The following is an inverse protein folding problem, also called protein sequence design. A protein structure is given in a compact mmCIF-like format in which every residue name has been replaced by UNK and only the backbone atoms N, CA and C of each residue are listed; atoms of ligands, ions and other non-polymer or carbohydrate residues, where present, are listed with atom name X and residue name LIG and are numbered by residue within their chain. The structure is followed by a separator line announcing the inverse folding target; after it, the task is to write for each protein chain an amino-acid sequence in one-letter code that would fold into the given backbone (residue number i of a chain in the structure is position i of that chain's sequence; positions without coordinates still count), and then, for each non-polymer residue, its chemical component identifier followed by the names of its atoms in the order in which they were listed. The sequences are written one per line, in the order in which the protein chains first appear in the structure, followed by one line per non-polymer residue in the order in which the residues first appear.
data_IF_470369166363
#
_entry.id   IF_470369166363
#
_cell.length_a   1.000
_cell.length_b   1.000
_cell.length_c   1.000
_cell.angle_alpha   90.00
_cell.angle_beta   90.00
_cell.angle_gamma   90.00
#
_symmetry.space_group_name_H-M   'P 1'
#
loop_
_entity.id
_entity.type
_entity.pdbx_description
1 polymer ?
#
# COMPACT_ATOMS: atom_id res chain seq x y z
N UNK A 1 -31.04 -3.16 2.82
CA UNK A 1 -29.87 -4.61 2.97
C UNK A 1 -28.42 -3.79 2.14
N UNK A 2 -27.96 -3.78 3.64
CA UNK A 2 -26.73 -3.56 2.84
C UNK A 2 -25.56 -4.23 2.55
N UNK A 3 -24.87 -4.14 1.06
CA UNK A 3 -23.98 -5.13 0.80
C UNK A 3 -23.40 -5.41 1.57
N UNK A 4 -22.60 -6.58 1.89
CA UNK A 4 -21.64 -6.71 2.44
C UNK A 4 -20.61 -6.26 2.01
N UNK A 5 -19.39 -4.81 2.63
CA UNK A 5 -18.76 -4.36 2.03
C UNK A 5 -17.34 -5.86 2.33
N UNK A 6 -16.45 -5.65 1.48
CA UNK A 6 -15.46 -6.73 1.94
C UNK A 6 -14.85 -6.62 2.99
N UNK A 7 -14.63 -7.47 3.91
CA UNK A 7 -13.51 -7.48 5.02
C UNK A 7 -11.91 -8.10 4.70
N UNK A 8 -11.43 -7.61 5.26
CA UNK A 8 -10.08 -7.60 5.18
C UNK A 8 -9.15 -8.17 6.36
N UNK A 9 -9.14 -9.06 6.89
CA UNK A 9 -7.97 -9.61 7.86
C UNK A 9 -6.39 -9.08 7.46
N UNK A 10 -6.26 -8.34 8.59
CA UNK A 10 -4.56 -7.36 8.58
C UNK A 10 -3.65 -8.11 9.53
N UNK A 11 -2.67 -8.46 9.45
CA UNK A 11 -1.42 -8.87 10.26
C UNK A 11 -1.33 -7.83 11.58
N UNK A 12 -1.64 -6.46 11.28
CA UNK A 12 -1.81 -5.04 12.13
C UNK A 12 -1.68 -3.78 11.88
N UNK A 13 -1.34 -2.93 12.34
CA UNK A 13 -1.32 -1.46 11.99
C UNK A 13 0.13 -0.94 11.61
N UNK A 14 0.69 -0.46 10.69
CA UNK A 14 2.02 -0.24 10.53
C UNK A 14 2.03 1.25 10.24
N UNK A 15 2.89 2.20 10.81
CA UNK A 15 3.09 3.83 10.40
C UNK A 15 3.99 3.67 8.96
N UNK A 16 4.18 4.87 8.27
CA UNK A 16 4.79 4.48 7.23
C UNK A 16 6.55 4.88 7.81
N UNK A 17 6.55 5.34 9.02
CA UNK A 17 8.03 4.77 9.68
C UNK A 17 8.32 3.93 10.08
N UNK A 18 7.41 3.28 10.23
CA UNK A 18 7.65 1.03 10.49
C UNK A 18 7.57 0.42 9.17
N UNK A 19 8.07 0.96 7.94
CA UNK A 19 8.25 0.51 6.78
C UNK A 19 9.59 0.28 6.68
N UNK A 20 10.21 -0.54 7.35
CA UNK A 20 11.76 -0.35 7.56
C UNK A 20 12.38 -1.76 6.83
N UNK A 21 13.86 -1.70 6.25
CA UNK A 21 14.27 -3.06 5.67
C UNK A 21 13.69 -4.05 6.50
N UNK A 22 14.94 -4.15 7.74
CA UNK A 22 14.93 -5.22 8.86
C UNK A 22 13.11 -5.52 8.99
N UNK A 23 12.15 -4.98 8.92
CA UNK A 23 10.74 -5.52 9.17
C UNK A 23 10.43 -6.70 7.78
N UNK A 24 10.85 -6.21 6.73
CA UNK A 24 10.85 -7.06 5.44
C UNK A 24 11.86 -8.42 5.74
N UNK A 25 13.38 -8.09 5.98
CA UNK A 25 13.92 -9.23 6.35
C UNK A 25 13.15 -10.35 7.69
N UNK A 26 13.02 -10.19 8.66
CA UNK A 26 11.55 -11.04 9.16
C UNK A 26 11.07 -11.45 8.79
N UNK A 27 10.08 -11.08 8.02
CA UNK A 27 8.94 -11.48 7.24
C UNK A 27 9.17 -12.47 5.87
N UNK A 28 10.73 -12.57 5.22
CA UNK A 28 11.02 -13.18 4.84
C UNK A 28 11.30 -14.27 4.98
N UNK A 29 11.51 -14.43 6.34
CA UNK A 29 11.91 -15.89 7.44
C UNK A 29 10.65 -16.39 7.74
N UNK A 30 9.65 -15.88 7.65
CA UNK A 30 8.22 -16.35 8.19
C UNK A 30 7.67 -17.22 6.95
N UNK A 31 8.71 -17.33 5.61
CA UNK A 31 8.04 -18.44 4.93
C UNK A 31 8.27 -19.67 5.04
N UNK A 32 8.16 -20.39 3.88
CA UNK A 32 7.13 -20.02 2.70
C UNK A 32 5.77 -19.66 2.75
N UNK A 33 4.75 -18.84 2.03
CA UNK A 33 3.82 -18.31 2.24
C UNK A 33 2.78 -19.22 1.15
N UNK A 34 1.30 -19.42 1.30
CA UNK A 34 0.62 -19.98 0.78
C UNK A 34 -0.68 -19.78 1.39
N UNK A 35 -1.54 -21.59 1.13
CA UNK A 35 -2.90 -21.36 1.56
C UNK A 35 -3.14 -21.85 3.01
N UNK A 36 -1.70 -22.23 4.04
CA UNK A 36 -1.29 -22.51 5.53
C UNK A 36 -1.20 -21.88 6.47
N UNK A 37 -0.30 -20.46 5.50
CA UNK A 37 0.90 -19.52 5.70
C UNK A 37 0.48 -18.25 4.75
N UNK A 38 -1.02 -17.81 5.07
CA UNK A 38 -0.89 -16.51 3.59
C UNK A 38 0.04 -14.96 4.36
N UNK A 39 0.56 -14.99 3.48
CA UNK A 39 1.68 -13.53 3.55
C UNK A 39 1.40 -12.57 4.40
N UNK A 40 1.80 -12.08 5.20
CA UNK A 40 1.59 -10.73 5.75
C UNK A 40 0.77 -9.44 4.79
N UNK A 41 0.05 -9.01 6.00
CA UNK A 41 -0.91 -8.02 4.96
C UNK A 41 -1.06 -6.86 6.36
N UNK A 42 -0.53 -5.20 5.95
CA UNK A 42 -0.77 -4.14 6.97
C UNK A 42 -1.35 -3.33 6.60
N UNK A 43 -2.07 -3.14 7.44
CA UNK A 43 -3.23 -1.86 7.00
C UNK A 43 -2.37 -0.43 7.70
N UNK A 44 -2.03 0.55 6.77
CA UNK A 44 -1.04 2.20 7.32
C UNK A 44 -2.67 3.20 7.03
N UNK A 45 -3.07 3.22 8.00
CA UNK A 45 -4.14 4.24 8.39
C UNK A 45 -3.89 5.69 8.32
N UNK A 46 -4.65 6.23 7.69
CA UNK A 46 -4.60 7.61 7.64
C UNK A 46 -3.47 8.62 6.79
N UNK A 47 -3.54 8.13 5.50
CA UNK A 47 -2.22 8.12 5.26
C UNK A 47 -2.82 9.29 3.50
N UNK A 48 -2.05 10.49 3.73
CA UNK A 48 -2.52 11.60 2.71
C UNK A 48 -1.51 11.15 1.07
N UNK A 49 -2.11 10.96 0.62
CA UNK A 49 -1.72 10.26 -0.97
C UNK A 49 -1.12 11.33 -1.86
N UNK A 50 0.01 11.64 -2.23
CA UNK A 50 1.25 11.90 -2.98
C UNK A 50 1.53 11.55 -4.02
N UNK A 51 1.13 12.52 -5.23
CA UNK A 51 2.04 12.36 -6.07
C UNK A 51 1.47 10.73 -7.07
N UNK A 52 0.24 10.72 -7.05
CA UNK A 52 -0.31 9.53 -7.59
C UNK A 52 -0.30 9.32 -8.83
N UNK A 53 0.20 8.64 -9.71
CA UNK A 53 0.01 8.45 -11.24
C UNK A 53 0.19 7.64 -11.96
N UNK A 54 -0.98 7.08 -13.20
CA UNK A 54 -0.47 6.08 -13.84
C UNK A 54 0.80 5.68 -14.51
N UNK A 55 1.54 4.67 -14.40
CA UNK A 55 2.52 3.74 -14.72
C UNK A 55 2.35 3.05 -15.80
N UNK A 56 3.53 2.26 -16.30
CA UNK A 56 3.87 1.33 -17.50
C UNK A 56 3.03 1.26 -18.40
N UNK A 57 3.21 0.02 -19.18
CA UNK A 57 2.30 -0.13 -20.51
C UNK A 57 0.89 0.23 -20.47
N UNK A 58 0.62 1.39 -21.12
CA UNK A 58 -0.95 1.73 -21.43
C UNK A 58 -1.25 2.29 -19.45
N UNK A 59 -0.34 2.63 -18.86
CA UNK A 59 -0.59 3.51 -17.86
C UNK A 59 -1.44 2.13 -17.02
N UNK A 60 -1.11 0.95 -16.84
CA UNK A 60 -1.17 -0.31 -16.40
C UNK A 60 -1.36 -0.18 -14.58
N UNK A 61 -0.79 0.72 -13.49
CA UNK A 61 -0.19 0.57 -12.54
C UNK A 61 -0.43 1.88 -11.87
N UNK A 62 -0.78 2.09 -10.68
CA UNK A 62 -0.72 3.38 -10.15
C UNK A 62 0.49 3.61 -9.16
N UNK A 63 1.44 4.64 -8.98
CA UNK A 63 2.51 4.90 -8.26
C UNK A 63 1.78 6.16 -7.58
N UNK A 64 2.15 6.28 -6.22
CA UNK A 64 2.13 7.24 -5.62
C UNK A 64 3.16 7.42 -4.26
N UNK A 65 3.02 8.02 -3.32
CA UNK A 65 4.33 8.38 -2.03
C UNK A 65 3.07 8.47 -0.84
N UNK A 66 2.76 7.88 0.07
CA UNK A 66 2.22 7.38 1.25
C UNK A 66 2.78 8.24 2.63
N UNK A 67 1.90 9.52 2.89
CA UNK A 67 2.57 9.89 4.58
C UNK A 67 1.46 9.50 5.36
N UNK A 68 2.09 9.44 6.20
CA UNK A 68 0.97 9.22 8.13
C UNK A 68 0.90 10.33 8.93
N UNK A 69 1.98 11.52 8.72
CA UNK A 69 2.37 12.42 9.40
C UNK A 69 3.41 11.79 10.28
N UNK A 70 4.00 10.78 10.52
CA UNK A 70 5.20 10.46 11.56
C UNK A 70 6.60 10.49 10.84
N UNK A 71 7.04 11.74 9.73
CA UNK A 71 7.63 12.13 9.40
C UNK A 71 8.75 11.52 8.70
N UNK A 72 7.84 9.94 7.64
CA UNK A 72 8.53 9.45 6.75
C UNK A 72 7.43 9.31 5.60
N UNK A 73 8.13 9.55 4.44
CA UNK A 73 7.20 9.27 3.26
C UNK A 73 7.64 8.30 2.82
N UNK A 74 6.85 6.89 2.61
CA UNK A 74 7.30 6.03 1.74
C UNK A 74 6.46 5.84 0.25
N UNK A 75 7.40 5.45 -0.58
CA UNK A 75 6.88 4.92 -2.25
C UNK A 75 5.79 3.69 -1.97
N UNK A 76 5.44 3.88 -2.65
CA UNK A 76 3.81 2.25 -2.85
C UNK A 76 3.56 2.46 -4.32
N UNK A 77 3.18 1.13 -5.24
CA UNK A 77 2.55 0.74 -5.98
C UNK A 77 1.45 -0.20 -5.76
N UNK A 78 0.22 0.07 -6.64
CA UNK A 78 -0.51 -0.75 -7.31
C UNK A 78 -0.90 -0.86 -8.09
N UNK A 79 -0.56 -2.41 -8.41
CA UNK A 79 -0.01 -3.43 -9.55
C UNK A 79 -1.91 -3.94 -10.04
N UNK A 80 -1.49 -3.63 -11.86
CA UNK A 80 -2.69 -3.81 -12.49
C UNK A 80 -4.14 -3.38 -12.24
N UNK A 81 -4.02 -1.44 -11.48
CA UNK A 81 -4.81 -0.85 -10.83
C UNK A 81 -5.48 0.50 -11.95
N UNK A 82 -4.65 -0.03 -12.97
CA UNK A 82 -4.86 1.22 -14.25
C UNK A 82 -7.03 0.84 -14.46
N UNK A 83 -7.46 1.85 -15.08
CA UNK A 83 -8.97 2.01 -14.99
C UNK A 83 -9.52 1.19 -14.40
N UNK A 84 -8.87 0.53 -12.67
CA UNK A 84 -10.10 -0.03 -11.85
C UNK A 84 -10.27 1.07 -10.80
N UNK A 85 -11.54 0.67 -10.01
CA UNK A 85 -11.86 1.51 -8.51
C UNK A 85 -10.58 1.68 -8.04
N UNK A 86 -9.82 1.16 -7.88
CA UNK A 86 -8.70 1.53 -6.66
C UNK A 86 -7.33 2.16 -7.38
N UNK A 87 -7.28 1.96 -8.55
CA UNK A 87 -6.90 2.82 -9.03
C UNK A 87 -7.17 4.43 -9.28
N UNK A 88 -8.56 4.99 -9.67
CA UNK A 88 -9.11 5.65 -9.82
C UNK A 88 -9.28 6.39 -8.38
N UNK A 89 -9.36 5.56 -7.05
CA UNK A 89 -9.19 6.50 -5.68
C UNK A 89 -8.09 6.68 -5.84
N UNK A 90 -6.81 6.15 -5.63
CA UNK A 90 -5.56 6.98 -5.74
C UNK A 90 -5.07 7.64 -6.38
N UNK A 91 -5.54 7.62 -7.79
CA UNK A 91 -5.69 9.28 -8.63
C UNK A 91 -6.14 10.30 -8.51
N UNK A 92 -7.29 9.97 -8.13
CA UNK A 92 -8.49 11.13 -7.34
C UNK A 92 -7.85 11.80 -5.73
N UNK A 93 -7.23 10.74 -5.22
CA UNK A 93 -6.66 11.14 -3.48
C UNK A 93 -5.45 12.32 -3.68
N UNK A 94 -4.71 12.15 -5.01
CA UNK A 94 -3.75 13.02 -5.38
C UNK A 94 -3.86 14.38 -4.62
N UNK A 95 -5.15 14.78 -4.75
CA UNK A 95 -5.18 16.26 -4.26
C UNK A 95 -5.84 16.52 -2.82
N UNK A 96 -5.06 15.93 -2.40
CA UNK A 96 -4.71 15.98 -0.53
C UNK A 96 -5.56 15.00 0.27
N UNK A 97 -6.31 13.80 -0.05
CA UNK A 97 -6.99 13.13 0.41
C UNK A 97 -6.60 11.96 1.28
N UNK A 98 -6.88 11.92 2.30
CA UNK A 98 -6.28 10.62 3.32
C UNK A 98 -6.97 9.25 3.05
N UNK A 99 -6.32 8.47 3.10
CA UNK A 99 -6.99 7.28 2.99
C UNK A 99 -6.08 6.19 3.88
N UNK A 100 -7.27 5.51 4.11
CA UNK A 100 -6.74 3.75 4.89
C UNK A 100 -5.91 2.90 3.64
N UNK A 101 -4.63 2.42 3.67
CA UNK A 101 -4.14 2.02 2.86
C UNK A 101 -3.74 0.40 3.34
N UNK A 102 -4.27 -0.73 2.29
CA UNK A 102 -3.90 -1.89 2.99
C UNK A 102 -3.11 -2.25 1.87
N UNK A 103 -1.40 -3.68 2.22
CA UNK A 103 -1.26 -3.78 1.27
C UNK A 103 -0.07 -4.49 2.16
N UNK A 104 1.41 -4.89 0.87
CA UNK A 104 2.46 -5.82 1.19
C UNK A 104 3.58 -4.43 1.66
N UNK A 105 4.66 -5.07 2.46
CA UNK A 105 5.62 -4.49 2.47
C UNK A 105 6.78 -5.21 2.43
N UNK A 106 7.39 -4.73 0.96
CA UNK A 106 8.42 -4.80 -0.11
C UNK A 106 9.78 -3.92 -0.09
N UNK A 107 11.00 -4.92 -0.56
CA UNK A 107 12.28 -3.61 -0.67
C UNK A 107 11.33 -3.50 -2.35
N UNK A 108 11.85 -1.98 -2.30
CA UNK A 108 12.19 -1.23 -3.62
C UNK A 108 12.97 -1.58 -4.70
N UNK A 109 13.05 -2.64 -5.74
CA UNK A 109 14.19 -3.15 -5.85
C UNK A 109 14.62 -2.11 -7.27
N UNK A 110 13.33 -1.28 -7.26
CA UNK A 110 13.86 -0.50 -8.87
C UNK A 110 14.67 1.21 -8.41
N UNK A 111 14.56 1.53 -7.03
CA UNK A 111 15.36 2.41 -6.60
C UNK A 111 16.25 1.85 -5.76
N UNK A 112 16.50 0.30 -5.53
CA UNK A 112 17.85 0.03 -5.01
C UNK A 112 18.36 0.39 -3.63
N UNK A 113 18.87 -0.28 -3.22
CA UNK A 113 19.89 0.05 -1.97
C UNK A 113 18.70 -0.41 -0.77
N UNK A 114 18.67 0.47 0.29
CA UNK A 114 17.70 -0.25 1.24
C UNK A 114 16.50 0.59 1.20
N UNK A 115 16.14 0.80 -0.05
CA UNK A 115 14.46 1.46 -0.26
C UNK A 115 13.41 0.47 -0.03
N UNK A 116 12.65 1.03 0.65
CA UNK A 116 11.00 0.20 0.79
C UNK A 116 9.96 0.95 0.13
N UNK A 117 8.80 -0.23 0.13
CA UNK A 117 7.59 -0.01 -0.82
C UNK A 117 6.93 -0.60 -0.01
N UNK A 118 5.02 0.01 -0.37
CA UNK A 118 3.92 -0.37 -0.09
C UNK A 118 3.28 -1.23 -1.65
N UNK A 119 3.21 -2.35 -1.70
CA UNK A 119 2.29 -3.06 -2.99
C UNK A 119 1.12 -2.71 -2.18
N UNK A 120 -0.02 -1.59 -2.82
CA UNK A 120 -0.87 -1.63 -2.36
C UNK A 120 -2.17 -2.57 -2.90
N UNK A 121 -3.19 -3.25 -2.39
CA UNK A 121 -4.18 -4.40 -2.45
C UNK A 121 -5.58 -3.35 -2.02
N UNK A 122 -6.02 -2.73 -1.12
CA UNK A 122 -6.53 -1.60 -1.23
C UNK A 122 -6.66 -0.61 -0.88
N UNK A 123 -7.65 0.50 -0.91
CA UNK A 123 -7.81 1.50 0.44
C UNK A 123 -9.63 1.66 0.41
N UNK A 124 -9.32 2.31 1.50
CA UNK A 124 -10.29 3.08 2.37
C UNK A 124 -10.65 4.44 2.35
N UNK A 125 -11.59 5.21 2.30
CA UNK A 125 -11.31 7.01 2.48
C UNK A 125 -11.04 6.79 4.08
N UNK A 126 -9.99 7.64 4.81
CA UNK A 126 -9.86 7.51 6.70
C UNK A 126 -10.70 8.72 7.15
N UNK A 127 -11.77 9.38 6.44
CA UNK A 127 -12.46 10.38 6.96
C UNK A 127 -14.13 9.91 6.69
N UNK A 128 -15.06 10.30 7.25
CA UNK A 128 -16.23 9.57 7.16
C UNK A 128 -17.04 10.82 7.30
#
# INVERSE_FOLDING_TARGET
DEIPLPVHNVTGLLSTAGVQPELSDWLEKLGPYGSGNPEPRFALPDCLIKNARAIGADGAHVSCRLDDGSGTTIGAIAFQAGGSALGEALLKARDGQRLHVLGRIRRDHFRGGRAMQVEIEDVAPAQF
#
